data_IF_011425017443
#
_entry.id   IF_011425017443
#
_cell.length_a   1.000
_cell.length_b   1.000
_cell.length_c   1.000
_cell.angle_alpha   90.00
_cell.angle_beta   90.00
_cell.angle_gamma   90.00
#
_symmetry.space_group_name_H-M   'P 1'
#
loop_
_entity.id
_entity.type
_entity.pdbx_description
1 polymer ?
#
# COMPACT_ATOMS: atom_id res chain seq x y z
N UNK A 1 7.98 3.05 -10.80
CA UNK A 1 8.60 4.31 -10.16
C UNK A 1 8.71 4.02 -8.88
N UNK A 2 9.45 4.61 -8.15
CA UNK A 2 10.17 4.22 -6.82
C UNK A 2 9.50 5.74 -6.15
N UNK A 3 8.50 5.56 -4.98
CA UNK A 3 8.42 6.08 -4.04
C UNK A 3 8.94 6.10 -2.69
N UNK A 4 9.59 6.59 -2.30
CA UNK A 4 10.40 6.76 -1.17
C UNK A 4 10.09 8.07 0.04
N UNK A 5 9.73 8.51 0.87
CA UNK A 5 9.86 9.29 2.12
C UNK A 5 10.33 9.04 2.99
N UNK A 6 11.30 9.99 4.04
CA UNK A 6 10.80 9.75 5.56
C UNK A 6 10.08 9.90 6.24
N UNK A 7 9.53 9.33 7.31
CA UNK A 7 8.83 9.88 8.52
C UNK A 7 8.25 10.86 8.27
N UNK A 8 7.14 11.05 8.43
CA UNK A 8 6.33 12.49 8.02
C UNK A 8 6.65 13.25 6.42
N UNK A 9 7.52 12.47 6.00
CA UNK A 9 7.74 12.99 4.56
C UNK A 9 6.23 12.72 3.48
N UNK A 10 6.49 13.91 2.60
CA UNK A 10 5.77 13.71 1.33
C UNK A 10 6.82 13.98 0.32
N UNK A 11 6.23 12.64 -0.75
CA UNK A 11 6.97 12.22 -1.89
C UNK A 11 5.61 12.46 -3.05
N UNK A 12 5.61 12.95 -4.52
CA UNK A 12 4.26 13.08 -5.43
C UNK A 12 5.33 12.55 -6.54
N UNK A 13 4.70 11.97 -7.24
CA UNK A 13 5.13 12.08 -8.75
C UNK A 13 4.12 11.50 -10.24
N UNK A 14 3.97 11.21 -10.84
CA UNK A 14 2.93 10.55 -12.01
C UNK A 14 3.25 9.40 -12.33
N UNK A 15 2.37 8.32 -13.33
CA UNK A 15 2.40 7.37 -13.58
C UNK A 15 1.46 7.21 -15.11
N UNK A 16 1.90 6.83 -16.35
CA UNK A 16 0.61 6.90 -17.19
C UNK A 16 0.20 5.19 -16.94
N UNK A 17 -0.92 4.77 -16.87
CA UNK A 17 -1.62 3.51 -16.56
C UNK A 17 -2.27 2.98 -18.02
N UNK A 18 -1.95 2.03 -18.15
CA UNK A 18 -2.51 1.25 -19.56
C UNK A 18 -4.10 1.35 -19.30
N UNK A 19 -5.01 1.53 -20.49
CA UNK A 19 -6.32 1.35 -20.35
C UNK A 19 -6.52 0.10 -19.68
N UNK A 20 -8.09 -0.10 -19.20
CA UNK A 20 -8.70 -1.51 -18.56
C UNK A 20 -7.40 -2.00 -17.37
N UNK A 21 -6.87 -1.62 -17.30
CA UNK A 21 -6.11 -1.66 -15.58
C UNK A 21 -7.04 -1.88 -14.61
N UNK A 22 -6.60 -2.80 -13.61
CA UNK A 22 -7.26 -2.48 -11.75
C UNK A 22 -6.39 -2.25 -11.21
N UNK A 23 -6.68 -1.15 -10.29
CA UNK A 23 -5.59 -0.65 -9.15
C UNK A 23 -5.68 -1.38 -7.90
N UNK A 24 -5.07 -2.22 -6.96
CA UNK A 24 -5.41 -2.20 -6.13
C UNK A 24 -3.97 -1.90 -4.95
N UNK A 25 -4.35 -1.13 -3.95
CA UNK A 25 -3.42 -0.62 -2.48
C UNK A 25 -2.66 -2.23 -2.12
N UNK A 26 -1.60 -2.11 -1.44
CA UNK A 26 -1.10 -2.60 -0.75
C UNK A 26 -0.25 -1.96 -0.25
N UNK A 27 0.55 -2.48 0.91
CA UNK A 27 1.96 -2.17 1.87
C UNK A 27 2.07 -3.62 2.53
N UNK A 28 3.87 -3.45 2.06
CA UNK A 28 4.66 -4.55 2.74
C UNK A 28 5.09 -3.81 3.87
N UNK A 29 5.26 -4.00 5.25
CA UNK A 29 5.54 -4.18 6.33
C UNK A 29 7.01 -4.68 6.57
N UNK A 30 7.86 -3.51 7.08
CA UNK A 30 9.67 -3.84 7.20
C UNK A 30 10.47 -4.28 6.31
N UNK A 31 9.90 -4.84 4.81
CA UNK A 31 10.70 -5.29 3.73
C UNK A 31 10.06 -4.19 2.70
N UNK A 32 10.58 -5.02 1.37
CA UNK A 32 10.27 -4.78 0.20
C UNK A 32 9.69 -5.64 -0.97
N UNK A 33 9.59 -5.45 -1.92
CA UNK A 33 9.32 -5.91 -3.00
C UNK A 33 10.07 -6.58 -3.65
N UNK A 34 10.98 -6.54 -3.32
CA UNK A 34 12.56 -7.45 -3.86
C UNK A 34 12.37 -8.80 -3.27
N UNK A 35 12.24 -8.78 -1.97
CA UNK A 35 12.37 -9.70 -0.76
C UNK A 35 11.15 -10.13 -1.35
N UNK A 36 10.12 -9.99 -1.33
CA UNK A 36 8.91 -10.66 -1.63
C UNK A 36 8.56 -11.93 -3.36
N UNK A 37 9.56 -10.87 -3.98
CA UNK A 37 9.51 -11.61 -5.11
C UNK A 37 11.04 -12.10 -5.57
N UNK A 38 12.17 -12.72 -4.74
CA UNK A 38 13.17 -13.46 -4.58
C UNK A 38 12.84 -14.97 -4.51
N UNK A 39 13.85 -15.92 -4.26
CA UNK A 39 14.11 -17.21 -4.52
C UNK A 39 13.95 -17.41 -3.07
N UNK A 40 14.00 -16.77 -1.81
CA UNK A 40 14.21 -17.25 -0.58
C UNK A 40 13.18 -17.05 0.30
N UNK A 41 12.19 -18.28 0.44
CA UNK A 41 10.66 -18.11 1.39
C UNK A 41 10.84 -17.64 2.42
N UNK A 42 12.17 -18.11 3.30
CA UNK A 42 12.26 -17.51 5.08
C UNK A 42 12.69 -16.27 4.73
N UNK A 43 12.50 -14.91 4.48
CA UNK A 43 12.74 -13.36 4.36
C UNK A 43 11.63 -13.11 3.57
N UNK A 44 9.97 -13.44 3.31
CA UNK A 44 9.00 -12.56 3.35
C UNK A 44 8.59 -12.06 3.98
N UNK A 45 8.10 -10.52 3.72
CA UNK A 45 8.40 -10.14 4.98
C UNK A 45 6.31 -9.89 4.78
N UNK A 46 5.62 -9.33 5.89
CA UNK A 46 4.12 -9.19 6.20
C UNK A 46 3.44 -8.10 5.34
N UNK A 47 2.62 -8.58 4.79
CA UNK A 47 2.25 -7.61 3.19
C UNK A 47 0.42 -7.88 3.68
N UNK A 48 0.14 -6.70 3.52
CA UNK A 48 -1.79 -6.35 3.90
C UNK A 48 -2.27 -5.89 2.57
N UNK A 49 -3.33 -6.39 2.21
CA UNK A 49 -4.54 -6.23 0.97
C UNK A 49 -5.45 -5.53 1.70
N UNK A 50 -6.42 -5.24 0.55
CA UNK A 50 -7.53 -4.24 0.80
C UNK A 50 -8.55 -5.66 0.71
N UNK A 51 -8.32 -7.10 0.59
CA UNK A 51 -9.22 -8.15 0.62
C UNK A 51 -8.58 -8.50 1.67
N UNK A 52 -9.84 -9.23 2.85
CA UNK A 52 -9.76 -9.26 3.95
C UNK A 52 -9.09 -10.98 4.39
N UNK A 53 -9.64 -11.41 3.12
CA UNK A 53 -9.23 -13.19 3.40
C UNK A 53 -7.79 -13.30 3.04
N UNK A 54 -7.30 -12.28 2.24
CA UNK A 54 -5.13 -12.39 2.12
C UNK A 54 -4.94 -11.88 3.13
N UNK A 55 -5.26 -10.87 4.51
CA UNK A 55 -4.39 -10.72 5.17
C UNK A 55 -4.51 -11.73 6.68
N UNK A 56 -3.49 -12.37 6.78
CA UNK A 56 -3.00 -13.34 8.08
C UNK A 56 -4.04 -13.54 9.26
N UNK A 57 -4.47 -12.39 9.58
CA UNK A 57 -4.60 -12.08 10.83
C UNK A 57 -6.36 -11.51 10.70
N UNK A 58 -6.68 -11.40 9.39
CA UNK A 58 -8.59 -11.05 8.77
C UNK A 58 -9.01 -9.64 9.71
N UNK A 59 -8.09 -8.99 9.07
CA UNK A 59 -8.30 -7.45 9.67
C UNK A 59 -7.88 -6.33 8.62
N UNK A 60 -8.82 -5.20 8.50
CA UNK A 60 -8.75 -4.59 7.50
C UNK A 60 -7.55 -3.34 7.64
N UNK A 61 -6.52 -3.70 7.05
CA UNK A 61 -5.69 -2.36 7.25
C UNK A 61 -5.69 -1.40 6.13
N UNK A 62 -6.27 -1.29 5.26
CA UNK A 62 -6.51 -0.28 4.64
C UNK A 62 -7.64 0.06 4.28
N UNK A 63 -8.08 1.65 4.56
CA UNK A 63 -9.36 2.42 4.38
C UNK A 63 -9.23 3.10 3.49
N UNK A 64 -10.51 3.13 2.61
CA UNK A 64 -10.92 4.60 1.72
C UNK A 64 -11.10 5.84 2.54
N UNK A 65 -10.54 6.54 3.10
CA UNK A 65 -10.73 7.97 3.64
C UNK A 65 -11.56 9.29 2.69
N UNK A 66 -11.53 8.64 1.42
CA UNK A 66 -12.50 9.57 0.30
C UNK A 66 -11.52 10.28 -0.16
N UNK A 67 -12.40 10.71 -1.46
CA UNK A 67 -11.80 11.67 -2.73
C UNK A 67 -10.01 10.87 -2.93
N UNK A 68 -9.86 9.99 -3.44
CA UNK A 68 -9.07 9.02 -3.63
C UNK A 68 -7.74 8.81 -2.87
N UNK A 69 -8.02 8.83 -1.76
CA UNK A 69 -7.08 8.38 -0.66
C UNK A 69 -7.07 7.88 0.42
N UNK A 70 -6.33 6.64 -0.10
CA UNK A 70 -5.85 5.89 0.89
C UNK A 70 -5.46 5.94 2.70
N UNK A 71 -5.56 5.34 3.94
CA UNK A 71 -5.22 5.01 4.60
C UNK A 71 -4.51 3.68 5.11
N UNK A 72 -3.10 3.47 5.61
CA UNK A 72 -2.76 2.22 6.19
C UNK A 72 -2.80 2.09 7.70
N UNK A 73 -2.18 1.00 8.11
CA UNK A 73 -1.89 0.29 9.23
C UNK A 73 -0.66 -0.74 9.03
N UNK A 74 0.18 -0.59 9.61
CA UNK A 74 1.31 -1.31 9.20
C UNK A 74 1.69 -2.61 10.34
N UNK A 75 0.80 -2.65 11.34
CA UNK A 75 0.66 -3.44 12.84
C UNK A 75 -0.39 -4.13 12.32
N UNK A 76 0.41 -5.71 13.00
CA UNK A 76 -0.93 -6.73 12.95
C UNK A 76 -2.14 -6.34 14.21
N UNK A 77 -3.24 -6.77 13.87
CA UNK A 77 -4.72 -6.56 14.55
C UNK A 77 -5.13 -4.98 14.54
N UNK A 78 -4.81 -4.43 13.59
CA UNK A 78 -4.83 -3.22 12.97
C UNK A 78 -4.12 -2.06 13.88
N UNK A 79 -3.35 -2.63 14.50
CA UNK A 79 -2.76 -1.31 15.29
C UNK A 79 -3.38 0.01 16.13
N UNK A 80 -3.10 0.99 15.79
CA UNK A 80 -4.03 1.98 16.87
C UNK A 80 -5.31 2.02 16.23
N UNK A 81 -5.70 1.76 14.90
CA UNK A 81 -6.48 2.42 14.03
C UNK A 81 -7.08 3.83 13.26
N UNK A 82 -5.77 4.45 13.43
CA UNK A 82 -6.04 5.83 12.81
C UNK A 82 -5.63 6.02 11.29
N UNK A 83 -5.03 5.06 10.79
CA UNK A 83 -4.62 4.55 9.18
C UNK A 83 -4.08 5.81 9.02
N UNK A 84 -2.83 6.22 9.88
CA UNK A 84 -1.72 6.98 8.98
C UNK A 84 -0.76 6.93 9.12
N UNK A 85 -0.36 5.41 9.57
CA UNK A 85 0.96 5.15 9.00
C UNK A 85 1.53 5.21 7.55
N UNK A 86 0.70 5.06 6.54
CA UNK A 86 1.09 5.59 5.02
C UNK A 86 -0.37 6.15 4.86
N UNK A 87 0.07 7.71 3.94
CA UNK A 87 -1.51 7.96 2.96
C UNK A 87 -0.78 8.05 2.08
N UNK A 88 -1.60 7.17 0.87
CA UNK A 88 -1.98 7.88 -0.18
C UNK A 88 -2.64 8.17 -0.87
N UNK A 89 -2.28 9.43 -1.47
CA UNK A 89 -3.10 10.21 -2.72
C UNK A 89 -3.30 9.83 -4.39
N UNK A 90 -4.48 9.15 -5.12
CA UNK A 90 -4.51 9.34 -6.16
C UNK A 90 -5.15 10.26 -7.23
N UNK A 91 -4.71 11.37 -8.14
CA UNK A 91 -5.19 11.90 -8.70
C UNK A 91 -5.26 11.47 -10.25
N UNK A 92 -6.59 10.83 -11.35
CA UNK A 92 -6.52 10.18 -12.45
C UNK A 92 -7.08 11.16 -13.32
N UNK A 93 -6.26 11.70 -14.73
CA UNK A 93 -6.59 12.14 -15.58
C UNK A 93 -6.58 11.15 -16.94
N UNK A 94 -7.48 11.38 -17.75
CA UNK A 94 -7.23 11.24 -19.32
C UNK A 94 -5.63 11.82 -19.51
N UNK A 95 -5.45 10.84 -20.32
CA UNK A 95 -3.90 11.01 -21.13
C UNK A 95 -4.39 11.98 -22.13
N UNK A 96 -3.64 12.73 -22.93
CA UNK A 96 -4.06 14.11 -23.78
C UNK A 96 -3.30 13.32 -24.58
#
# INVERSE_FOLDING_TARGET
MKFAANNQGIQTGSAIIAPGSILAPMIIVNGSLGELTDSNPNNNPTVYFPFLGSNSDRVDHIRLLGNNTWGFEDLAGGGDGDFNDVIVKMNLSLAK
#
